data_IF_347597265102
#
_entry.id   IF_347597265102
#
_cell.length_a   1.000
_cell.length_b   1.000
_cell.length_c   1.000
_cell.angle_alpha   90.00
_cell.angle_beta   90.00
_cell.angle_gamma   90.00
#
_symmetry.space_group_name_H-M   'P 1'
#
loop_
_entity.id
_entity.type
_entity.pdbx_description
1 polymer ?
#
# COMPACT_ATOMS: atom_id res chain seq x y z
N UNK A 1 8.03 31.42 6.96
CA UNK A 1 7.01 29.97 6.30
C UNK A 1 6.73 28.85 6.81
N UNK A 2 5.61 28.34 7.28
CA UNK A 2 5.69 27.25 7.78
C UNK A 2 6.31 26.28 7.35
N UNK A 3 7.26 25.07 7.94
CA UNK A 3 7.83 24.12 7.35
C UNK A 3 6.56 23.09 7.95
N UNK A 4 6.76 22.59 6.88
CA UNK A 4 5.16 21.42 6.90
C UNK A 4 6.61 20.10 6.52
N UNK A 5 7.06 19.05 7.81
CA UNK A 5 7.97 18.35 7.69
C UNK A 5 7.13 17.24 6.50
N UNK A 6 8.16 16.30 5.55
CA UNK A 6 7.62 16.15 4.86
C UNK A 6 7.47 14.32 5.20
N UNK A 7 7.82 14.13 6.81
CA UNK A 7 8.00 13.00 6.90
C UNK A 7 7.46 12.89 8.13
N UNK A 8 6.04 11.64 8.56
CA UNK A 8 5.78 12.37 9.78
C UNK A 8 6.14 11.32 10.82
N UNK A 9 6.92 11.41 12.07
CA UNK A 9 7.47 11.04 12.66
C UNK A 9 7.02 10.24 13.90
N UNK A 10 5.40 10.73 14.06
CA UNK A 10 4.62 9.58 15.22
C UNK A 10 4.59 8.53 14.59
N UNK A 11 4.80 7.48 15.46
CA UNK A 11 5.03 5.74 15.06
C UNK A 11 3.10 5.48 15.02
N UNK A 12 2.30 6.09 15.68
CA UNK A 12 0.54 5.55 15.61
C UNK A 12 -0.07 6.16 14.36
N UNK A 13 1.47 7.67 14.05
CA UNK A 13 0.69 7.98 12.40
C UNK A 13 1.76 7.66 11.12
N UNK A 14 2.13 6.82 11.11
CA UNK A 14 3.36 6.37 10.38
C UNK A 14 2.83 5.93 9.14
N UNK A 15 2.15 7.32 7.99
CA UNK A 15 1.97 6.38 6.76
C UNK A 15 3.47 6.49 6.27
N UNK A 16 3.65 4.92 5.81
CA UNK A 16 4.99 4.48 5.29
C UNK A 16 4.82 5.09 3.68
N UNK A 17 6.07 5.96 3.23
CA UNK A 17 6.61 6.16 2.34
C UNK A 17 7.26 5.15 1.22
N UNK A 18 6.62 4.19 1.01
CA UNK A 18 7.57 3.20 -0.19
C UNK A 18 7.13 4.16 -1.58
N UNK A 19 8.48 4.46 -2.00
CA UNK A 19 8.48 4.34 -3.28
C UNK A 19 8.52 2.91 -4.33
N UNK A 20 7.58 2.62 -4.38
CA UNK A 20 7.49 1.69 -5.89
C UNK A 20 7.23 2.86 -7.45
N UNK A 21 8.38 2.94 -8.30
CA UNK A 21 7.95 3.49 -9.48
C UNK A 21 7.32 2.85 -10.29
N UNK A 22 6.02 2.98 -10.78
CA UNK A 22 6.11 1.96 -12.46
C UNK A 22 7.34 1.95 -13.54
N UNK A 23 7.89 1.20 -13.83
CA UNK A 23 8.60 1.41 -14.53
C UNK A 23 8.07 1.78 -16.32
N UNK A 24 6.91 1.76 -16.66
CA UNK A 24 6.05 2.50 -17.45
C UNK A 24 5.53 3.63 -17.54
N UNK A 25 4.83 4.13 -16.55
CA UNK A 25 4.53 5.16 -16.32
C UNK A 25 4.98 6.47 -15.70
N UNK A 26 6.71 5.97 -15.03
CA UNK A 26 7.46 6.47 -13.83
C UNK A 26 6.28 7.53 -13.00
N UNK A 27 5.26 6.89 -12.74
CA UNK A 27 4.69 7.60 -11.39
C UNK A 27 4.84 6.25 -10.18
N UNK A 28 4.73 7.47 -8.85
CA UNK A 28 4.86 6.77 -7.69
C UNK A 28 3.12 6.51 -7.11
N UNK A 29 3.32 5.23 -6.98
CA UNK A 29 2.02 4.68 -6.25
C UNK A 29 2.15 4.49 -5.04
N UNK A 30 1.86 5.35 -3.92
CA UNK A 30 1.97 4.87 -2.60
C UNK A 30 0.90 3.87 -2.36
N UNK A 31 1.46 2.62 -1.60
CA UNK A 31 1.23 1.74 -0.86
C UNK A 31 0.45 2.20 0.59
N UNK A 32 -0.68 2.17 0.92
CA UNK A 32 -1.23 1.82 2.58
C UNK A 32 -0.87 0.73 3.12
N UNK A 33 0.17 0.63 4.19
CA UNK A 33 -0.13 -0.12 5.28
C UNK A 33 -0.68 0.67 6.32
N UNK A 34 -1.12 -0.69 7.20
CA UNK A 34 -1.19 -0.38 8.70
C UNK A 34 -0.23 -0.29 9.87
N UNK A 35 -0.38 0.02 11.14
CA UNK A 35 0.61 0.15 11.35
C UNK A 35 2.13 -1.21 11.66
N UNK A 36 1.47 -2.33 11.88
CA UNK A 36 1.65 -3.58 11.94
C UNK A 36 2.31 -3.97 10.38
N UNK A 37 2.00 -3.27 9.17
CA UNK A 37 3.00 -3.21 7.69
C UNK A 37 1.91 -4.08 6.87
N UNK A 38 0.69 -4.31 7.12
CA UNK A 38 -0.20 -4.89 6.17
C UNK A 38 -0.74 -3.93 5.01
N UNK A 39 -0.59 -4.48 4.32
CA UNK A 39 -1.52 -3.79 3.18
C UNK A 39 -2.85 -3.77 2.94
N UNK A 40 -3.87 -2.77 3.56
CA UNK A 40 -5.18 -2.38 4.03
C UNK A 40 -6.11 -2.24 2.55
N UNK A 41 -5.55 -2.28 1.50
CA UNK A 41 -5.99 -1.98 0.07
C UNK A 41 -5.31 -2.13 -0.99
N UNK A 42 -5.29 -2.67 -2.02
CA UNK A 42 -4.46 -3.71 -3.73
C UNK A 42 -5.79 -3.23 -4.38
N UNK A 43 -4.89 -1.57 -4.97
CA UNK A 43 -6.08 -1.07 -6.70
C UNK A 43 -4.87 -1.51 -7.54
N UNK A 44 -5.50 -2.99 -8.09
CA UNK A 44 -4.93 -3.28 -9.37
C UNK A 44 -5.27 -3.04 -10.80
N UNK A 45 -4.87 -2.72 -11.61
CA UNK A 45 -5.06 -2.18 -12.63
C UNK A 45 -4.47 -3.79 -13.84
N UNK A 46 -4.95 -4.88 -13.04
CA UNK A 46 -4.53 -5.96 -13.76
C UNK A 46 -5.01 -7.39 -12.52
N UNK A 47 -4.41 -8.52 -12.88
CA UNK A 47 -4.60 -9.54 -11.95
C UNK A 47 -3.51 -10.02 -11.54
N UNK A 48 -3.36 -10.73 -9.95
CA UNK A 48 -2.60 -11.62 -9.08
C UNK A 48 -2.90 -12.78 -9.74
N UNK A 49 -1.87 -13.36 -10.54
CA UNK A 49 -1.39 -14.12 -11.15
C UNK A 49 -1.49 -15.89 -10.39
N UNK A 50 -0.83 -15.72 -8.97
CA UNK A 50 -0.21 -16.56 -8.20
C UNK A 50 -0.32 -16.03 -6.86
N UNK A 51 -1.14 -16.82 -5.79
CA UNK A 51 -1.16 -16.40 -4.10
C UNK A 51 -0.90 -17.84 -3.66
N UNK A 52 0.19 -17.90 -3.07
CA UNK A 52 0.59 -18.74 -1.85
C UNK A 52 0.10 -18.63 -0.97
N UNK A 53 -0.70 -19.80 -0.18
CA UNK A 53 -1.36 -19.25 0.68
C UNK A 53 -2.26 -18.45 1.64
N UNK A 54 -3.45 -18.54 0.76
CA UNK A 54 -4.15 -17.58 1.12
C UNK A 54 -5.28 -17.53 2.34
N UNK A 55 -5.40 -16.77 3.19
CA UNK A 55 -6.66 -17.02 4.31
C UNK A 55 -7.70 -15.80 3.97
N UNK A 56 -9.09 -16.01 3.30
CA UNK A 56 -10.11 -15.44 2.97
C UNK A 56 -11.20 -15.22 4.82
N UNK A 57 -10.76 -14.64 5.34
CA UNK A 57 -11.58 -14.36 6.66
C UNK A 57 -12.60 -13.49 6.63
N UNK A 58 -14.08 -13.91 6.44
CA UNK A 58 -15.10 -13.30 6.25
C UNK A 58 -15.04 -12.19 4.98
N UNK A 59 -14.53 -12.58 4.15
CA UNK A 59 -14.35 -11.83 2.76
C UNK A 59 -15.40 -12.45 1.52
N UNK A 60 -15.11 -11.63 0.44
CA UNK A 60 -15.89 -12.31 -0.92
C UNK A 60 -14.57 -12.28 -2.03
N UNK A 61 -15.09 -13.48 -2.71
CA UNK A 61 -14.05 -13.59 -4.08
C UNK A 61 -14.99 -13.08 -5.31
N UNK A 62 -15.21 -12.22 -6.16
CA UNK A 62 -15.85 -12.30 -7.82
C UNK A 62 -15.10 -12.25 -8.22
N UNK A 63 -15.35 -13.14 -9.70
CA UNK A 63 -14.85 -12.92 -11.13
C UNK A 63 -15.12 -11.37 -11.80
#
# INVERSE_FOLDING_TARGET
>A
MPNFSSFQANPDNLRTLIFGRDPSTLIDRPLTTDSSGNLTTVILNGTISSVLGATITAGTLTS
#
